data_IF_503001823849
#
_entry.id   IF_503001823849
#
_cell.length_a   1.000
_cell.length_b   1.000
_cell.length_c   1.000
_cell.angle_alpha   90.00
_cell.angle_beta   90.00
_cell.angle_gamma   90.00
#
_symmetry.space_group_name_H-M   'P 1'
#
loop_
_entity.id
_entity.type
_entity.pdbx_description
1 polymer ?
#
# COMPACT_ATOMS: atom_id res chain seq x y z
N UNK A 1 -2.87 2.03 -19.77
CA UNK A 1 -2.95 2.41 -18.44
C UNK A 1 -2.11 0.79 -17.81
N UNK A 2 -1.02 0.64 -17.04
CA UNK A 2 -0.71 -0.16 -16.25
C UNK A 2 -1.00 -0.33 -15.27
N UNK A 3 -2.12 -1.53 -14.43
CA UNK A 3 -2.83 -1.76 -13.18
C UNK A 3 -1.51 -2.39 -12.27
N UNK A 4 -1.50 -1.88 -11.63
CA UNK A 4 -0.26 -2.44 -10.36
C UNK A 4 -1.15 -3.67 -10.05
N UNK A 5 0.26 -4.72 -10.09
CA UNK A 5 -0.34 -6.75 -9.82
C UNK A 5 0.41 -6.81 -8.63
N UNK A 6 -0.10 -7.87 -7.91
CA UNK A 6 0.80 -8.69 -6.63
C UNK A 6 1.79 -9.28 -7.40
N UNK A 7 2.78 -10.15 -6.63
CA UNK A 7 3.62 -10.79 -7.40
C UNK A 7 3.21 -12.11 -8.37
N UNK A 8 1.67 -12.64 -8.16
CA UNK A 8 1.07 -13.71 -8.69
C UNK A 8 0.15 -12.71 -9.95
N UNK A 9 0.77 -11.73 -10.22
CA UNK A 9 -0.26 -11.19 -11.03
C UNK A 9 -1.50 -10.73 -11.37
N UNK A 10 -1.79 -10.68 -10.03
CA UNK A 10 -3.33 -10.54 -9.93
C UNK A 10 -3.42 -8.99 -9.55
N UNK A 11 -4.44 -8.36 -9.93
CA UNK A 11 -4.48 -6.92 -9.61
C UNK A 11 -4.70 -6.69 -8.59
N UNK A 12 -3.68 -5.40 -8.09
CA UNK A 12 -3.92 -5.19 -6.57
C UNK A 12 -5.24 -4.73 -6.46
N UNK A 13 -6.28 -4.09 -7.27
CA UNK A 13 -7.60 -4.06 -6.66
C UNK A 13 -8.20 -5.11 -5.78
N UNK A 14 -7.93 -5.74 -6.46
CA UNK A 14 -8.65 -7.38 -6.18
C UNK A 14 -7.99 -8.15 -4.81
N UNK A 15 -7.13 -7.55 -4.27
CA UNK A 15 -6.34 -8.22 -3.18
C UNK A 15 -7.34 -8.46 -1.56
N UNK A 16 -7.54 -9.80 -1.83
CA UNK A 16 -8.45 -10.20 -0.42
C UNK A 16 -7.79 -10.14 1.05
N UNK A 17 -6.74 -9.74 0.76
CA UNK A 17 -6.23 -9.67 2.24
C UNK A 17 -5.97 -7.73 2.33
N UNK A 18 -6.36 -7.19 1.47
CA UNK A 18 -6.06 -5.92 1.57
C UNK A 18 -7.12 -4.91 3.04
N UNK A 19 -5.85 -4.11 4.10
CA UNK A 19 -6.59 -3.43 5.07
C UNK A 19 -7.46 -2.38 4.60
N UNK A 20 -8.39 -1.81 4.96
CA UNK A 20 -9.08 -1.19 4.28
C UNK A 20 -9.29 0.51 5.82
N UNK A 21 -8.66 1.47 5.25
CA UNK A 21 -8.94 2.49 6.66
C UNK A 21 -9.96 3.80 5.20
N UNK A 22 -10.12 4.32 6.37
CA UNK A 22 -10.68 5.57 5.91
C UNK A 22 -9.52 7.06 6.56
N UNK A 23 -9.31 8.22 5.68
CA UNK A 23 -8.03 9.15 6.06
C UNK A 23 -8.94 10.16 6.80
N UNK A 24 -8.18 11.24 7.48
CA UNK A 24 -8.72 12.37 7.87
C UNK A 24 -9.64 13.08 6.81
N UNK A 25 -9.29 13.11 5.35
CA UNK A 25 -10.11 13.13 4.74
C UNK A 25 -11.54 13.02 4.47
N UNK A 26 -11.97 11.48 4.35
CA UNK A 26 -12.37 10.74 4.36
C UNK A 26 -12.78 9.94 3.22
N UNK A 27 -11.34 9.86 2.56
CA UNK A 27 -11.06 9.25 0.99
C UNK A 27 -10.72 7.61 2.24
N UNK A 28 -11.44 7.22 1.43
CA UNK A 28 -11.24 5.31 1.70
C UNK A 28 -9.51 4.55 0.45
N UNK A 29 -9.48 4.06 1.42
CA UNK A 29 -7.72 4.09 1.18
C UNK A 29 -7.89 2.22 1.29
N UNK A 30 -7.01 1.27 0.00
CA UNK A 30 -6.93 -0.32 0.44
C UNK A 30 -5.74 -0.18 0.71
N UNK A 31 -5.00 -1.06 1.67
CA UNK A 31 -3.40 -1.35 1.78
C UNK A 31 -3.28 -2.79 1.29
N UNK A 32 -1.99 -2.51 0.82
CA UNK A 32 -1.62 -4.18 0.50
C UNK A 32 0.01 -3.65 0.58
N UNK A 33 0.71 -5.31 1.17
CA UNK A 33 2.08 -4.83 1.15
C UNK A 33 2.49 -5.55 -0.11
N UNK A 34 3.74 -5.49 -0.98
CA UNK A 34 3.86 -6.26 -2.17
C UNK A 34 5.96 -6.27 -2.11
N UNK A 35 5.50 -7.56 -2.82
CA UNK A 35 7.42 -7.81 -2.97
C UNK A 35 7.44 -6.94 -4.20
N UNK A 36 9.08 -5.99 -3.76
CA UNK A 36 9.74 -5.00 -4.40
C UNK A 36 10.83 -5.54 -5.18
N UNK A 37 11.27 -6.26 -4.48
CA UNK A 37 13.07 -7.36 -4.82
C UNK A 37 13.37 -7.00 -6.21
N UNK A 38 12.09 -7.15 -6.99
CA UNK A 38 12.33 -7.42 -8.43
C UNK A 38 12.30 -6.01 -9.02
N UNK A 39 11.65 -5.23 -8.34
CA UNK A 39 11.38 -3.65 -9.40
C UNK A 39 12.32 -2.97 -8.99
N UNK A 40 12.90 -2.32 -10.81
CA UNK A 40 14.14 -1.72 -10.51
C UNK A 40 13.51 -0.27 -9.91
N UNK A 41 14.74 0.28 -9.31
CA UNK A 41 14.70 1.44 -8.54
C UNK A 41 13.98 1.51 -7.72
N UNK A 42 13.47 0.19 -6.88
CA UNK A 42 13.21 0.06 -5.66
C UNK A 42 13.80 0.52 -4.30
N UNK A 43 13.27 1.19 -3.21
CA UNK A 43 13.93 1.23 -2.07
C UNK A 43 13.88 0.52 -1.38
N UNK A 44 13.36 -0.94 -1.34
CA UNK A 44 13.66 -2.06 -0.15
C UNK A 44 13.05 -2.92 -1.02
N UNK A 45 13.26 -4.66 -0.32
CA UNK A 45 12.27 -5.65 -0.44
C UNK A 45 10.88 -5.42 -0.71
N UNK A 46 10.19 -4.97 -0.25
CA UNK A 46 8.58 -5.01 0.27
C UNK A 46 8.33 -3.06 0.23
N UNK A 47 7.33 -2.50 -0.21
CA UNK A 47 6.25 -1.67 0.17
C UNK A 47 5.28 -1.78 0.46
N UNK A 48 4.60 -0.91 0.78
CA UNK A 48 2.78 -1.02 1.12
C UNK A 48 2.53 -0.14 -0.06
N UNK A 49 1.53 -0.63 -0.58
CA UNK A 49 0.70 0.07 -1.75
C UNK A 49 -0.36 0.65 -1.26
N UNK A 50 -0.76 1.99 -1.04
CA UNK A 50 -2.34 2.73 -0.72
C UNK A 50 -3.20 2.90 -2.14
N UNK A 51 -4.08 2.14 -2.08
CA UNK A 51 -4.70 2.59 -3.22
C UNK A 51 -6.36 3.05 -2.92
N UNK A 52 -6.58 4.21 -3.90
CA UNK A 52 -7.95 4.88 -3.88
C UNK A 52 -8.43 5.17 -5.23
N UNK A 53 -9.51 5.48 -5.30
CA UNK A 53 -9.76 5.89 -7.18
C UNK A 53 -9.43 7.33 -7.11
N UNK A 54 -8.87 6.86 -8.64
CA UNK A 54 -7.67 7.54 -9.59
C UNK A 54 -5.92 8.38 -8.46
N UNK A 55 -6.07 7.54 -6.58
CA UNK A 55 -4.80 7.92 -6.77
C UNK A 55 -3.74 6.68 -5.84
N UNK A 56 -2.10 6.67 -5.95
CA UNK A 56 -1.45 5.77 -5.51
C UNK A 56 -0.85 6.41 -4.30
N UNK A 57 -0.16 6.04 -3.26
CA UNK A 57 0.91 6.21 -2.65
C UNK A 57 1.36 4.85 -2.41
N UNK A 58 3.12 5.09 -2.06
CA UNK A 58 3.80 4.07 -1.85
C UNK A 58 4.53 4.54 -0.25
N UNK A 59 4.61 3.61 0.91
CA UNK A 59 5.06 3.54 1.98
C UNK A 59 6.80 2.65 2.02
N UNK A 60 7.77 3.09 1.85
CA UNK A 60 8.92 1.77 1.81
C UNK A 60 9.84 1.86 3.20
N UNK A 61 8.86 2.27 4.08
CA UNK A 61 9.07 2.54 5.72
C UNK A 61 8.03 2.19 6.37
N UNK A 62 8.20 0.47 7.01
CA UNK A 62 6.97 0.88 7.80
C UNK A 62 7.57 -0.67 9.00
N UNK A 63 6.93 -0.68 9.91
CA UNK A 63 7.00 -1.68 11.32
C UNK A 63 6.32 -2.86 10.18
N UNK A 64 6.87 -4.15 10.72
CA UNK A 64 6.70 -5.56 10.44
C UNK A 64 5.16 -6.04 10.80
N UNK A 65 4.68 -5.78 11.79
CA UNK A 65 3.02 -5.75 12.43
C UNK A 65 2.44 -4.73 11.79
N UNK A 66 2.54 -4.09 10.43
CA UNK A 66 1.72 -2.96 10.22
C UNK A 66 0.17 -3.13 10.15
N UNK A 67 -0.25 -4.25 9.98
CA UNK A 67 -1.56 -4.69 9.84
C UNK A 67 -2.30 -4.80 11.47
N UNK A 68 -1.74 -4.01 12.29
CA UNK A 68 -2.05 -3.85 13.43
C UNK A 68 -2.07 -2.64 14.08
N UNK A 69 -1.70 -1.62 12.88
CA UNK A 69 -1.70 -0.21 13.38
C UNK A 69 -2.97 0.40 13.73
N UNK A 70 -2.84 1.48 14.20
CA UNK A 70 -3.87 1.89 14.04
C UNK A 70 -4.50 2.73 12.99
N UNK A 71 -5.91 2.91 12.37
CA UNK A 71 -6.18 3.99 11.39
C UNK A 71 -5.11 5.55 11.26
N UNK A 72 -4.85 6.25 12.50
CA UNK A 72 -4.15 7.03 12.22
C UNK A 72 -2.53 6.77 11.89
N UNK A 73 -1.99 6.06 12.64
CA UNK A 73 -0.80 5.24 12.32
C UNK A 73 -0.80 4.78 10.71
N UNK A 74 -1.53 4.25 10.64
CA UNK A 74 -1.22 3.26 9.28
C UNK A 74 -1.59 5.11 8.41
N UNK A 75 -2.22 5.74 8.19
CA UNK A 75 -2.59 6.76 7.90
C UNK A 75 -1.39 7.59 7.51
N UNK A 76 -0.55 7.65 8.50
CA UNK A 76 0.32 8.57 8.52
C UNK A 76 2.14 7.90 7.52
N UNK A 77 1.95 6.47 7.46
CA UNK A 77 2.40 5.99 6.49
C UNK A 77 2.40 6.14 5.03
N UNK A 78 1.49 6.75 4.92
CA UNK A 78 1.11 7.61 3.53
C UNK A 78 1.74 9.29 3.02
N UNK A 79 2.74 9.55 3.95
CA UNK A 79 2.86 10.68 4.48
C UNK A 79 4.26 11.19 3.76
N UNK A 80 5.17 9.62 3.85
CA UNK A 80 6.35 9.58 3.66
C UNK A 80 6.88 10.00 2.39
N UNK A 81 7.99 10.56 2.15
CA UNK A 81 8.78 10.69 0.38
C UNK A 81 9.03 9.67 -0.22
#
# INVERSE_FOLDING_TARGET
MSVARDPLGAPLWNAPDAVHLVDAHGIAWRVVECDAALVPGSRGARCLIFLSEGLVRRAWNFPLHWRALAPVDLEALMAQP
#
